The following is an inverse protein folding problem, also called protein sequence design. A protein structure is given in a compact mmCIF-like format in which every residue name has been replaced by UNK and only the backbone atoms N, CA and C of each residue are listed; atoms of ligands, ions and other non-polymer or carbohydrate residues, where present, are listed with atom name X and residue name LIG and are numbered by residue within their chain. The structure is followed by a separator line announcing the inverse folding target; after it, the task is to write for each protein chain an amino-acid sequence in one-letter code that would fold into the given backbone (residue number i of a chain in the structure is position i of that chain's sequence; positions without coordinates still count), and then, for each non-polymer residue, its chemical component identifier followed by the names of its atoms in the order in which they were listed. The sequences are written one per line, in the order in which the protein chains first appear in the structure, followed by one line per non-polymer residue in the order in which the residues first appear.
data_IF_041739283034
#
_entry.id   IF_041739283034
#
_cell.length_a   1.000
_cell.length_b   1.000
_cell.length_c   1.000
_cell.angle_alpha   90.00
_cell.angle_beta   90.00
_cell.angle_gamma   90.00
#
_symmetry.space_group_name_H-M   'P 1'
#
loop_
_entity.id
_entity.type
_entity.pdbx_description
1 polymer ?
#
# COMPACT_ATOMS: atom_id res chain seq x y z
N UNK A 1 3.71 -18.37 -19.31
CA UNK A 1 2.94 -18.04 -18.00
C UNK A 1 1.59 -18.11 -17.49
N UNK A 2 1.57 -19.34 -16.66
CA UNK A 2 0.21 -19.67 -16.80
C UNK A 2 -0.97 -19.04 -16.49
N UNK A 3 -2.16 -18.47 -16.97
CA UNK A 3 -3.03 -17.56 -16.67
C UNK A 3 -2.87 -17.62 -15.23
N UNK A 4 -3.16 -18.55 -13.98
CA UNK A 4 -3.08 -18.61 -12.70
C UNK A 4 -1.84 -17.62 -11.80
N UNK A 5 -0.56 -17.55 -12.52
CA UNK A 5 0.62 -16.77 -12.22
C UNK A 5 0.15 -14.94 -12.72
N UNK A 6 -0.72 -14.62 -13.65
CA UNK A 6 -0.83 -13.29 -13.96
C UNK A 6 -2.23 -13.10 -12.92
N UNK A 7 -3.38 -14.00 -12.80
CA UNK A 7 -4.04 -13.39 -11.82
C UNK A 7 -3.89 -13.49 -10.29
N UNK A 8 -2.77 -14.33 -9.90
CA UNK A 8 -2.11 -13.87 -8.64
C UNK A 8 -0.96 -12.63 -8.27
N UNK A 9 -0.35 -12.31 -9.52
CA UNK A 9 0.18 -11.09 -9.72
C UNK A 9 -0.66 -9.95 -9.39
N UNK A 10 -1.90 -9.76 -10.59
CA UNK A 10 -2.71 -9.08 -10.18
C UNK A 10 -3.69 -8.74 -8.92
N UNK A 11 -4.12 -10.13 -7.61
CA UNK A 11 -4.18 -9.84 -6.86
C UNK A 11 -3.20 -9.45 -5.90
N UNK A 12 -2.08 -9.93 -6.01
CA UNK A 12 -0.85 -8.84 -4.96
C UNK A 12 -0.59 -7.31 -5.04
N UNK A 13 -1.04 -7.33 -6.07
CA UNK A 13 -0.79 -5.78 -6.90
C UNK A 13 -1.91 -4.87 -6.29
N UNK A 14 -3.17 -5.31 -6.47
CA UNK A 14 -4.57 -4.96 -6.02
C UNK A 14 -4.13 -4.77 -4.51
N UNK A 15 -4.11 -5.90 -3.92
CA UNK A 15 -3.69 -5.84 -2.15
C UNK A 15 -2.80 -4.89 -1.58
N UNK A 16 -2.14 -4.15 -2.48
CA UNK A 16 -1.05 -3.41 -1.92
C UNK A 16 -1.38 -2.16 -2.47
N UNK A 17 -2.31 -1.77 -3.22
CA UNK A 17 -2.66 -0.54 -3.71
C UNK A 17 -3.55 -0.17 -2.78
N UNK A 18 -4.61 -1.16 -2.12
CA UNK A 18 -5.37 -1.09 -0.99
C UNK A 18 -4.76 -0.75 -0.15
N UNK A 19 -3.84 -1.49 0.56
CA UNK A 19 -2.57 -0.69 1.75
C UNK A 19 -2.44 0.76 1.63
N UNK A 20 -1.88 0.74 0.22
CA UNK A 20 -1.35 2.12 -0.08
C UNK A 20 -2.27 3.30 0.53
N UNK A 21 -3.50 3.21 -0.18
CA UNK A 21 -4.55 4.16 -0.32
C UNK A 21 -5.49 4.24 1.07
N UNK A 22 -4.94 3.10 2.12
CA UNK A 22 -5.59 2.94 3.15
C UNK A 22 -4.74 3.75 4.10
N UNK A 23 -3.26 3.46 3.84
CA UNK A 23 -2.72 4.52 4.69
C UNK A 23 -1.95 6.39 4.09
N UNK A 24 -2.67 6.59 3.38
CA UNK A 24 -3.13 7.48 2.41
C UNK A 24 -4.11 8.21 3.13
N UNK A 25 -5.14 7.74 3.46
CA UNK A 25 -6.21 8.19 3.79
C UNK A 25 -5.94 8.27 5.66
N UNK A 26 -5.45 7.15 6.06
CA UNK A 26 -4.73 7.66 7.81
C UNK A 26 -3.85 8.85 7.72
N UNK A 27 -2.84 9.11 6.78
CA UNK A 27 -1.99 9.99 6.58
C UNK A 27 -3.03 11.38 6.43
N UNK A 28 -4.02 11.92 5.74
CA UNK A 28 -4.83 12.50 5.76
C UNK A 28 -5.85 13.15 6.99
N UNK A 29 -6.17 12.18 7.73
CA UNK A 29 -7.15 12.05 8.49
C UNK A 29 -6.44 13.13 9.67
N UNK A 30 -5.07 12.13 10.13
CA UNK A 30 -4.20 12.80 10.54
C UNK A 30 -3.99 14.37 10.79
N UNK A 31 -3.57 14.27 9.36
CA UNK A 31 -2.85 15.84 9.08
C UNK A 31 -4.33 17.25 8.82
N UNK A 32 -5.41 16.71 8.56
CA UNK A 32 -6.58 17.54 8.06
C UNK A 32 -7.73 17.30 10.08
N UNK A 33 -7.45 16.57 10.68
CA UNK A 33 -7.82 16.68 12.13
C UNK A 33 -7.20 17.00 12.75
N UNK A 34 -5.54 17.68 12.86
CA UNK A 34 -5.43 17.72 13.77
C UNK A 34 -4.87 16.75 14.91
N UNK A 35 -4.16 15.96 14.17
CA UNK A 35 -4.02 14.37 14.70
C UNK A 35 -2.66 14.56 15.02
N UNK A 36 -2.24 13.39 15.82
CA UNK A 36 -0.58 13.66 16.67
C UNK A 36 0.05 13.11 14.81
N UNK A 37 1.64 14.04 15.33
CA UNK A 37 2.45 13.69 14.15
C UNK A 37 2.86 11.68 14.11
N UNK A 38 2.61 11.33 15.15
CA UNK A 38 2.84 9.95 15.12
C UNK A 38 1.40 9.03 14.32
N UNK A 39 -0.05 9.60 13.78
CA UNK A 39 -0.79 9.36 12.87
C UNK A 39 -0.48 9.47 11.33
N UNK A 40 0.18 10.51 11.07
CA UNK A 40 0.42 10.78 10.34
C UNK A 40 1.78 9.86 9.69
N UNK A 41 2.49 9.56 10.31
CA UNK A 41 3.95 8.55 10.22
C UNK A 41 3.42 7.11 9.90
N UNK A 42 2.30 6.95 10.72
CA UNK A 42 1.95 5.51 10.74
C UNK A 42 0.71 5.45 9.56
N UNK A 43 0.38 6.42 8.56
CA UNK A 43 -0.26 6.15 7.63
C UNK A 43 0.48 6.51 6.61
N UNK A 44 2.00 7.14 6.85
CA UNK A 44 2.64 6.81 5.53
C UNK A 44 3.32 5.46 5.51
N UNK A 45 3.80 4.80 6.82
CA UNK A 45 4.59 3.79 7.20
C UNK A 45 3.38 2.88 6.09
N UNK A 46 1.80 2.53 6.60
CA UNK A 46 1.09 2.00 5.98
C UNK A 46 1.10 1.83 4.59
N UNK A 47 1.01 3.35 3.72
CA UNK A 47 0.90 3.66 2.39
C UNK A 47 2.20 2.88 1.85
N UNK A 48 3.29 3.30 2.38
CA UNK A 48 4.77 2.68 1.53
C UNK A 48 4.84 1.18 1.50
N UNK A 49 4.06 0.46 3.15
CA UNK A 49 4.63 -0.94 3.45
C UNK A 49 3.21 -1.33 2.23
N UNK A 50 2.58 -1.16 1.80
CA UNK A 50 1.49 -1.50 0.55
C UNK A 50 2.00 -1.27 -0.54
N UNK A 51 2.82 -0.34 -0.98
CA UNK A 51 3.56 0.18 -2.32
C UNK A 51 4.75 -0.77 -2.54
N UNK A 52 5.34 -0.85 -1.54
CA UNK A 52 6.71 -1.95 -1.46
C UNK A 52 6.25 -3.57 -1.54
N UNK A 53 5.05 -3.70 -1.33
CA UNK A 53 4.52 -5.40 -1.36
C UNK A 53 4.21 -5.01 -2.79
N UNK A 54 3.69 -4.15 -3.56
CA UNK A 54 3.13 -4.15 -4.99
C UNK A 54 4.58 -4.63 -5.61
N UNK A 55 5.99 -3.70 -5.19
CA UNK A 55 7.06 -3.64 -5.99
C UNK A 55 7.75 -4.71 -5.68
N UNK A 56 7.59 -5.87 -4.87
CA UNK A 56 8.21 -7.13 -4.70
C UNK A 56 7.52 -8.29 -5.27
N UNK A 57 6.21 -7.90 -6.07
CA UNK A 57 5.58 -9.16 -6.84
C UNK A 57 6.27 -8.61 -8.07
N UNK A 58 6.92 -7.53 -8.19
CA UNK A 58 6.81 -7.13 -10.04
C UNK A 58 8.94 -7.53 -10.15
N UNK A 59 9.57 -8.20 -9.10
CA UNK A 59 10.85 -8.38 -8.86
C UNK A 59 11.09 -9.00 -10.76
N UNK A 60 12.58 -9.09 -11.05
CA UNK A 60 12.78 -9.51 -12.33
C UNK A 60 12.72 -11.19 -12.47
N UNK A 61 11.51 -11.22 -13.41
CA UNK A 61 11.98 -12.94 -13.93
C UNK A 61 12.68 -12.62 -15.17
#
# INVERSE_FOLDING_TARGET
MSESSALDGVRTALSGIAFALLGLQVTLVGLFDGGSFLVVVTGLALSLGGALRTTGAAGPR
#
